data_IF_286953379998
#
_entry.id   IF_286953379998
#
_cell.length_a   1.000
_cell.length_b   1.000
_cell.length_c   1.000
_cell.angle_alpha   90.00
_cell.angle_beta   90.00
_cell.angle_gamma   90.00
#
_symmetry.space_group_name_H-M   'P 1'
#
loop_
_entity.id
_entity.type
_entity.pdbx_description
1 polymer ?
#
# COMPACT_ATOMS: atom_id res chain seq x y z
N UNK A 1 38.99 -20.55 14.89
CA UNK A 1 38.94 -20.93 13.52
C UNK A 1 37.25 -21.07 12.69
N UNK A 2 36.00 -20.53 13.28
CA UNK A 2 35.05 -20.82 12.39
C UNK A 2 35.06 -20.32 10.93
N UNK A 3 34.84 -21.96 10.09
CA UNK A 3 34.75 -21.45 8.79
C UNK A 3 33.19 -21.03 8.58
N UNK A 4 32.90 -20.30 7.95
CA UNK A 4 31.84 -20.40 7.04
C UNK A 4 31.37 -20.52 6.10
N UNK A 5 30.66 -21.71 5.46
CA UNK A 5 30.31 -22.12 4.46
C UNK A 5 29.16 -21.71 3.60
N UNK A 6 29.46 -20.16 2.78
CA UNK A 6 28.26 -20.11 1.91
C UNK A 6 28.18 -20.67 1.21
N UNK A 7 26.54 -21.07 0.91
CA UNK A 7 25.92 -21.76 -0.07
C UNK A 7 24.90 -21.00 -0.81
N UNK A 8 25.60 -20.43 -1.96
CA UNK A 8 24.96 -19.80 -3.06
C UNK A 8 24.41 -20.57 -4.05
N UNK A 9 22.69 -19.90 -4.38
CA UNK A 9 21.66 -21.23 -5.17
C UNK A 9 22.29 -20.99 -6.50
N UNK A 10 22.96 -22.21 -7.44
CA UNK A 10 23.11 -21.65 -8.22
C UNK A 10 20.92 -21.63 -9.38
N UNK A 11 21.13 -20.11 -9.86
CA UNK A 11 20.13 -20.06 -10.84
C UNK A 11 20.60 -20.08 -12.49
N UNK A 12 19.70 -21.38 -12.90
CA UNK A 12 19.93 -21.99 -14.22
C UNK A 12 18.50 -21.86 -14.90
N UNK A 13 18.91 -20.85 -15.93
CA UNK A 13 17.41 -21.14 -16.76
C UNK A 13 17.84 -20.70 -18.05
N UNK A 14 17.86 -21.49 -19.16
CA UNK A 14 17.27 -22.08 -20.11
C UNK A 14 16.42 -21.54 -21.37
N UNK A 15 17.64 -21.72 -22.12
CA UNK A 15 17.53 -21.21 -23.49
C UNK A 15 15.57 -21.50 -24.10
N UNK A 16 15.24 -20.25 -24.31
CA UNK A 16 13.77 -20.16 -25.62
C UNK A 16 14.45 -19.99 -27.13
N UNK A 17 14.77 -20.55 -27.95
CA UNK A 17 14.28 -20.69 -28.98
C UNK A 17 13.58 -21.24 -29.87
N UNK A 18 12.90 -19.85 -30.32
CA UNK A 18 12.05 -20.36 -31.81
C UNK A 18 11.77 -19.19 -32.47
N UNK A 19 12.15 -19.52 -34.04
CA UNK A 19 12.13 -19.05 -35.46
C UNK A 19 10.32 -18.98 -35.97
N UNK A 20 9.36 -17.83 -36.59
CA UNK A 20 9.24 -18.10 -37.77
C UNK A 20 7.90 -17.13 -38.13
N UNK A 21 7.99 -16.23 -38.53
CA UNK A 21 7.61 -16.28 -40.29
C UNK A 21 6.67 -16.55 -40.15
N UNK A 22 5.53 -15.14 -40.66
CA UNK A 22 4.24 -15.16 -41.14
C UNK A 22 4.57 -13.82 -41.87
N UNK A 23 3.70 -14.02 -43.17
CA UNK A 23 4.28 -13.34 -44.65
C UNK A 23 2.85 -12.17 -44.25
N UNK A 24 3.28 -11.22 -45.15
CA UNK A 24 2.34 -10.46 -45.51
C UNK A 24 1.49 -11.09 -47.07
N UNK A 25 0.51 -10.70 -46.58
CA UNK A 25 -0.69 -10.55 -47.68
C UNK A 25 -1.66 -9.46 -47.50
N UNK A 26 -1.55 -8.67 -48.75
CA UNK A 26 -2.21 -7.38 -48.85
C UNK A 26 -4.02 -8.31 -49.28
N UNK A 27 -4.91 -7.47 -48.19
CA UNK A 27 -6.37 -7.55 -48.97
C UNK A 27 -6.78 -5.93 -49.07
N UNK A 28 -7.53 -6.21 -50.21
CA UNK A 28 -8.09 -4.53 -50.26
C UNK A 28 -9.31 -4.35 -49.50
N UNK A 29 -9.03 -2.98 -49.40
CA UNK A 29 -9.94 -2.67 -48.22
C UNK A 29 -11.40 -2.28 -49.07
N UNK A 30 -12.32 -3.16 -49.15
CA UNK A 30 -13.85 -2.38 -50.00
C UNK A 30 -14.47 -1.59 -49.03
N UNK A 31 -14.92 -0.32 -49.34
CA UNK A 31 -15.83 0.49 -49.12
C UNK A 31 -16.89 0.39 -48.20
N UNK A 32 -16.37 0.11 -46.30
CA UNK A 32 -17.80 -0.43 -45.63
C UNK A 32 -18.06 1.17 -44.86
N UNK A 33 -19.70 1.26 -45.25
CA UNK A 33 -20.22 2.27 -44.38
C UNK A 33 -20.28 2.27 -42.74
N UNK A 34 -20.23 3.37 -42.35
CA UNK A 34 -20.23 3.42 -41.05
C UNK A 34 -21.28 2.62 -40.15
N UNK A 35 -21.28 1.71 -39.24
CA UNK A 35 -22.54 1.33 -38.74
C UNK A 35 -22.99 2.56 -37.57
N UNK A 36 -23.99 3.39 -38.08
CA UNK A 36 -24.47 4.05 -36.86
C UNK A 36 -24.68 3.08 -35.76
N UNK A 37 -23.42 3.74 -34.33
CA UNK A 37 -23.19 3.02 -33.68
C UNK A 37 -24.69 3.59 -32.82
N UNK A 38 -25.47 2.98 -32.69
CA UNK A 38 -26.72 2.87 -31.37
C UNK A 38 -26.55 2.91 -29.90
N UNK A 39 -26.06 3.70 -29.39
CA UNK A 39 -25.88 3.27 -27.61
C UNK A 39 -26.93 2.78 -27.33
N UNK A 40 -26.65 1.63 -27.41
CA UNK A 40 -27.70 0.71 -25.87
C UNK A 40 -27.23 1.94 -24.87
N UNK A 41 -28.37 2.48 -24.39
CA UNK A 41 -28.52 3.12 -22.78
C UNK A 41 -28.07 1.78 -22.14
N UNK A 42 -27.33 1.96 -21.32
CA UNK A 42 -26.93 0.81 -20.86
C UNK A 42 -27.76 0.92 -19.31
N UNK A 43 -28.49 0.01 -18.96
CA UNK A 43 -28.98 0.23 -17.65
C UNK A 43 -27.75 0.68 -16.74
N UNK A 44 -28.76 1.77 -16.47
CA UNK A 44 -27.73 2.90 -15.30
C UNK A 44 -28.45 2.34 -13.98
N UNK A 45 -27.40 1.53 -13.20
CA UNK A 45 -27.36 1.31 -12.09
C UNK A 45 -26.32 0.71 -11.19
N UNK A 46 -26.76 0.13 -9.74
CA UNK A 46 -26.16 -0.71 -9.05
C UNK A 46 -26.55 -1.88 -8.85
N UNK A 47 -26.24 -2.76 -9.35
CA UNK A 47 -26.46 -4.46 -8.89
C UNK A 47 -26.01 -5.08 -8.13
N UNK A 48 -27.12 -5.02 -7.33
CA UNK A 48 -27.18 -5.50 -5.63
C UNK A 48 -26.38 -6.88 -5.90
N UNK A 49 -26.27 -8.06 -7.01
CA UNK A 49 -25.68 -9.14 -6.77
C UNK A 49 -23.95 -8.78 -6.37
N UNK A 50 -23.60 -7.77 -7.00
CA UNK A 50 -22.20 -7.05 -6.97
C UNK A 50 -21.95 -7.33 -5.32
N UNK A 51 -22.03 -6.84 -4.49
CA UNK A 51 -22.80 -7.21 -2.89
C UNK A 51 -21.82 -8.48 -2.72
N UNK A 52 -21.86 -9.67 -3.67
CA UNK A 52 -21.69 -11.31 -3.20
C UNK A 52 -19.93 -11.07 -3.40
N UNK A 53 -19.71 -10.44 -4.45
CA UNK A 53 -18.26 -10.20 -4.95
C UNK A 53 -17.50 -9.45 -3.77
N UNK A 54 -17.85 -8.07 -3.76
CA UNK A 54 -17.71 -6.84 -3.69
C UNK A 54 -18.20 -6.30 -2.10
N UNK A 55 -18.28 -7.28 -0.72
CA UNK A 55 -18.88 -7.30 0.35
C UNK A 55 -18.23 -5.50 0.94
N UNK A 56 -17.35 -5.01 0.33
CA UNK A 56 -17.33 -4.15 1.38
C UNK A 56 -17.76 -2.64 -0.13
N UNK A 57 -18.68 -2.89 -0.69
CA UNK A 57 -19.23 -1.83 -1.72
C UNK A 57 -20.76 -2.00 -0.96
N UNK A 58 -20.94 -0.35 -0.91
CA UNK A 58 -22.00 0.43 -0.22
C UNK A 58 -22.90 0.99 -1.78
N UNK A 59 -23.86 1.02 -2.28
CA UNK A 59 -24.51 2.06 -2.81
C UNK A 59 -25.08 3.18 -2.02
N UNK A 60 -24.85 4.09 -2.87
CA UNK A 60 -25.49 5.73 -2.36
C UNK A 60 -25.45 6.85 -3.30
N UNK A 61 -26.36 7.46 -2.99
CA UNK A 61 -27.08 8.70 -4.06
C UNK A 61 -26.35 9.09 -4.65
N UNK A 62 -26.09 8.46 -6.34
CA UNK A 62 -25.25 9.30 -6.82
C UNK A 62 -24.08 8.33 -7.38
N UNK A 63 -24.02 6.85 -6.72
CA UNK A 63 -22.81 6.42 -6.89
C UNK A 63 -22.16 5.21 -5.95
N UNK A 64 -21.44 4.66 -6.12
CA UNK A 64 -20.51 3.62 -5.42
C UNK A 64 -19.93 3.97 -4.13
N UNK A 65 -19.57 3.95 -3.06
CA UNK A 65 -18.67 4.27 -2.11
C UNK A 65 -17.77 2.51 -1.03
N UNK A 66 -16.73 2.78 -1.39
CA UNK A 66 -15.82 1.39 -0.52
C UNK A 66 -15.97 1.77 1.25
N UNK A 67 -16.61 0.79 1.89
CA UNK A 67 -16.60 0.93 3.18
C UNK A 67 -15.12 0.64 3.88
N UNK A 68 -14.27 -0.14 3.30
CA UNK A 68 -13.29 -0.15 3.82
C UNK A 68 -12.50 0.92 3.80
N UNK A 69 -12.70 1.78 2.84
CA UNK A 69 -11.21 2.71 2.05
C UNK A 69 -11.73 3.97 3.62
N UNK A 70 -13.27 3.96 3.40
CA UNK A 70 -13.55 4.99 4.16
C UNK A 70 -12.98 5.07 5.72
N UNK A 71 -13.40 3.82 6.08
CA UNK A 71 -13.11 3.67 7.37
C UNK A 71 -11.59 3.24 8.20
N UNK A 72 -10.96 3.30 7.58
CA UNK A 72 -9.26 3.35 7.32
C UNK A 72 -8.32 4.54 6.77
N UNK A 73 -9.13 5.46 6.32
CA UNK A 73 -9.65 6.94 5.61
C UNK A 73 -8.28 6.75 4.43
N UNK A 74 -8.24 5.38 3.90
CA UNK A 74 -6.74 5.39 2.76
C UNK A 74 -6.96 5.73 1.39
N UNK A 75 -5.97 7.13 1.88
CA UNK A 75 -5.91 7.82 0.30
C UNK A 75 -5.13 7.83 -0.86
N UNK A 76 -5.83 7.89 -2.11
CA UNK A 76 -4.08 7.93 -2.97
C UNK A 76 -3.40 9.05 -2.52
N UNK A 77 -2.34 9.06 -3.62
CA UNK A 77 -1.20 9.88 -2.91
C UNK A 77 -1.30 11.42 -3.82
N UNK A 78 -1.96 10.81 -4.66
CA UNK A 78 -2.40 12.36 -5.54
C UNK A 78 -3.48 13.05 -5.10
N UNK A 79 -4.27 12.77 -4.04
CA UNK A 79 -5.71 13.23 -3.15
C UNK A 79 -5.35 12.85 -2.13
N UNK A 80 -4.15 13.42 -1.81
CA UNK A 80 -4.18 13.53 -0.11
C UNK A 80 -4.34 14.58 -0.11
N UNK A 81 -4.37 15.81 -0.51
CA UNK A 81 -5.22 17.21 -0.09
C UNK A 81 -6.03 17.50 -1.12
N UNK A 82 -7.15 16.72 -0.99
CA UNK A 82 -8.49 17.16 -2.30
C UNK A 82 -9.10 16.13 -0.94
N UNK A 83 -10.50 16.01 -2.36
CA UNK A 83 -11.15 15.20 -2.74
C UNK A 83 -11.04 13.87 -2.98
N UNK A 84 -10.79 12.60 -2.15
CA UNK A 84 -10.45 11.31 -2.63
C UNK A 84 -11.65 10.05 -3.21
N UNK A 85 -11.83 10.14 -4.53
CA UNK A 85 -12.91 9.39 -5.02
C UNK A 85 -12.82 7.96 -3.94
N UNK A 86 -13.82 7.17 -4.00
CA UNK A 86 -14.03 6.27 -2.52
C UNK A 86 -14.72 6.20 -1.56
N UNK A 87 -13.56 7.34 -0.71
CA UNK A 87 -13.42 7.87 0.56
C UNK A 87 -14.29 9.16 0.84
N UNK A 88 -14.22 10.28 0.30
CA UNK A 88 -14.74 11.45 0.28
C UNK A 88 -16.13 11.19 -1.13
N UNK A 89 -15.69 10.92 -1.96
CA UNK A 89 -16.80 11.50 -3.31
C UNK A 89 -17.33 9.80 -3.62
N UNK A 90 -18.60 9.91 -4.11
CA UNK A 90 -18.66 8.12 -4.95
C UNK A 90 -18.37 7.74 -6.10
N UNK A 91 -18.08 7.03 -6.29
CA UNK A 91 -17.76 6.56 -7.34
C UNK A 91 -18.91 6.63 -7.96
N UNK A 92 -18.84 7.45 -9.05
CA UNK A 92 -19.77 7.84 -10.72
C UNK A 92 -20.30 6.76 -11.34
N UNK A 93 -18.86 6.37 -11.63
CA UNK A 93 -18.54 5.44 -12.49
C UNK A 93 -19.30 3.91 -11.87
N UNK A 94 -20.88 3.81 -12.27
CA UNK A 94 -21.36 2.65 -11.51
C UNK A 94 -21.01 1.33 -12.64
N UNK A 95 -20.29 0.56 -12.70
CA UNK A 95 -19.75 -0.47 -13.80
C UNK A 95 -18.86 -1.73 -12.79
N UNK A 96 -18.62 -2.75 -13.38
CA UNK A 96 -18.14 -4.38 -12.28
C UNK A 96 -16.63 -3.56 -12.81
N UNK A 97 -16.28 -3.35 -14.03
CA UNK A 97 -14.89 -2.56 -14.11
C UNK A 97 -14.20 -1.86 -13.39
N UNK A 98 -15.31 -0.53 -12.84
CA UNK A 98 -14.42 0.04 -11.54
C UNK A 98 -14.26 -0.21 -10.39
N UNK A 99 -15.14 -1.22 -9.92
CA UNK A 99 -14.93 -2.19 -8.74
C UNK A 99 -13.75 -3.03 -8.63
N UNK A 100 -13.59 -3.83 -9.87
CA UNK A 100 -12.39 -4.55 -10.60
C UNK A 100 -11.28 -3.66 -9.98
N UNK A 101 -11.42 -2.47 -10.85
CA UNK A 101 -9.87 -1.68 -10.69
C UNK A 101 -9.51 -1.39 -9.39
N UNK A 102 -10.73 -0.86 -8.52
CA UNK A 102 -10.32 -0.39 -7.46
C UNK A 102 -10.00 -1.13 -6.54
N UNK A 103 -10.29 -2.62 -6.38
CA UNK A 103 -9.78 -3.76 -5.78
C UNK A 103 -8.25 -3.91 -5.92
N UNK A 104 -7.97 -3.64 -7.06
CA UNK A 104 -6.48 -3.90 -7.44
C UNK A 104 -5.52 -2.33 -7.02
N UNK A 105 -6.38 -1.41 -6.32
CA UNK A 105 -5.72 -0.02 -6.23
C UNK A 105 -4.74 -0.36 -4.56
N UNK A 106 -3.32 -0.17 -4.41
CA UNK A 106 -2.50 -0.05 -3.42
C UNK A 106 -3.25 0.26 -2.17
N UNK A 107 -3.95 1.65 -2.39
CA UNK A 107 -5.14 2.09 -0.98
C UNK A 107 -5.74 0.89 -0.46
N UNK A 108 -6.63 0.37 -1.73
CA UNK A 108 -7.66 -1.21 -1.02
C UNK A 108 -7.01 -2.14 -0.66
N UNK A 109 -5.77 -1.98 -1.22
CA UNK A 109 -5.14 -3.43 -0.22
C UNK A 109 -4.35 -2.81 0.60
N UNK A 110 -3.92 -1.97 1.16
CA UNK A 110 -3.52 -0.84 2.74
C UNK A 110 -4.58 -1.42 3.30
N UNK A 111 -6.24 -0.78 2.75
CA UNK A 111 -7.39 -0.63 3.53
C UNK A 111 -7.56 -2.51 4.50
N UNK A 112 -7.79 -3.00 3.20
CA UNK A 112 -7.92 -4.63 3.30
C UNK A 112 -6.63 -5.00 4.42
N UNK A 113 -5.81 -4.44 4.79
CA UNK A 113 -4.70 -5.11 5.41
C UNK A 113 -4.71 -4.73 6.67
N UNK A 114 -5.22 -3.21 6.76
CA UNK A 114 -5.44 -2.44 8.31
C UNK A 114 -7.38 -3.60 8.91
N UNK A 115 -7.88 -3.83 8.16
CA UNK A 115 -8.58 -4.49 8.43
C UNK A 115 -8.60 -5.59 9.13
N UNK A 116 -7.84 -6.56 8.68
CA UNK A 116 -7.58 -7.58 8.48
C UNK A 116 -6.56 -8.04 10.05
N UNK A 117 -5.51 -6.88 10.34
CA UNK A 117 -5.28 -6.46 11.87
C UNK A 117 -5.93 -6.03 12.51
N UNK A 118 -7.19 -5.53 12.60
CA UNK A 118 -8.20 -4.54 13.21
C UNK A 118 -8.85 -6.11 13.69
N UNK A 119 -9.43 -7.41 12.69
CA UNK A 119 -10.08 -8.15 12.86
C UNK A 119 -9.16 -9.21 13.50
N UNK A 120 -7.87 -9.23 13.41
CA UNK A 120 -6.96 -10.55 13.68
C UNK A 120 -7.16 -10.35 15.52
N UNK A 121 -7.30 -11.57 16.12
CA UNK A 121 -6.93 -11.53 17.55
C UNK A 121 -5.20 -11.55 17.80
N UNK A 122 -5.43 -10.00 19.20
CA UNK A 122 -4.11 -9.81 18.90
C UNK A 122 -3.65 -10.59 19.86
N UNK A 123 -2.43 -11.23 19.77
CA UNK A 123 -1.85 -11.96 20.71
C UNK A 123 -1.06 -11.04 21.33
N UNK A 124 -1.09 -11.01 22.79
CA UNK A 124 -0.40 -9.40 22.92
C UNK A 124 0.71 -10.09 23.62
N UNK A 125 1.18 -11.68 23.89
CA UNK A 125 2.24 -11.82 23.97
C UNK A 125 3.30 -11.29 23.13
N UNK A 126 3.21 -11.85 21.52
CA UNK A 126 3.79 -11.05 20.44
C UNK A 126 3.67 -9.96 20.07
N UNK A 127 3.02 -9.01 20.72
CA UNK A 127 3.08 -7.74 20.27
C UNK A 127 3.96 -7.19 21.60
N UNK A 128 4.07 -7.89 22.95
CA UNK A 128 5.01 -7.53 23.80
C UNK A 128 6.69 -8.00 23.69
N UNK A 129 6.88 -9.37 22.92
CA UNK A 129 8.16 -9.85 22.45
C UNK A 129 8.81 -9.10 21.29
N UNK A 130 7.52 -8.36 20.56
CA UNK A 130 8.35 -7.46 19.49
C UNK A 130 8.70 -5.97 20.34
N UNK A 131 7.89 -5.66 20.94
CA UNK A 131 8.43 -4.50 21.74
C UNK A 131 9.51 -4.75 22.46
N UNK A 132 9.79 -5.34 22.82
CA UNK A 132 11.01 -5.94 23.71
C UNK A 132 12.44 -6.29 23.13
N UNK A 133 12.43 -6.80 21.75
CA UNK A 133 13.52 -6.64 20.93
C UNK A 133 13.55 -5.44 20.74
N UNK A 134 12.60 -4.08 20.08
CA UNK A 134 12.93 -2.88 19.70
C UNK A 134 13.75 -2.07 21.11
N UNK A 135 13.29 -2.50 22.09
CA UNK A 135 14.02 -1.94 23.66
C UNK A 135 15.13 -2.36 23.20
N UNK A 136 15.41 -3.84 23.32
CA UNK A 136 16.81 -4.14 23.62
C UNK A 136 18.00 -3.32 22.47
N UNK A 137 17.57 -2.88 21.21
CA UNK A 137 18.52 -2.37 20.51
C UNK A 137 19.21 -0.90 21.19
N UNK A 138 17.75 -0.14 21.21
CA UNK A 138 17.60 0.88 22.07
C UNK A 138 18.82 1.16 23.42
N UNK A 139 18.16 0.03 24.28
CA UNK A 139 18.81 0.49 25.63
C UNK A 139 20.69 -0.32 25.17
N UNK A 140 20.82 -0.95 24.04
CA UNK A 140 22.41 -1.70 23.92
C UNK A 140 22.81 -0.02 23.47
N UNK A 141 21.99 1.10 22.64
CA UNK A 141 22.62 1.74 22.15
C UNK A 141 23.17 2.97 23.29
N UNK A 142 21.79 2.96 24.24
CA UNK A 142 22.11 4.29 25.06
C UNK A 142 23.13 3.63 26.33
N UNK A 143 23.37 2.28 25.91
CA UNK A 143 24.73 1.86 27.06
C UNK A 143 26.19 1.94 26.05
N UNK A 144 26.16 2.03 24.93
CA UNK A 144 27.36 2.31 24.15
C UNK A 144 27.71 3.82 23.93
N UNK A 145 26.50 4.67 23.89
CA UNK A 145 26.67 6.06 24.23
C UNK A 145 27.37 6.36 25.53
N UNK A 146 26.61 5.69 26.57
CA UNK A 146 27.26 6.08 27.93
C UNK A 146 28.67 5.74 28.24
N UNK A 147 28.88 4.53 27.53
CA UNK A 147 30.88 3.56 27.37
C UNK A 147 31.18 5.01 26.88
N UNK A 148 30.88 5.66 25.91
CA UNK A 148 31.28 6.59 25.13
C UNK A 148 32.31 7.76 25.65
N UNK A 149 30.84 8.08 26.30
CA UNK A 149 30.90 9.77 26.68
C UNK A 149 32.06 9.17 28.67
N UNK A 150 32.22 8.34 29.11
CA UNK A 150 32.83 7.75 29.76
C UNK A 150 34.29 7.87 29.51
N UNK A 151 34.39 6.92 28.66
CA UNK A 151 35.86 6.98 27.81
C UNK A 151 36.72 8.28 27.40
N UNK A 152 35.87 9.18 26.98
CA UNK A 152 36.84 10.16 26.28
C UNK A 152 36.88 11.11 27.39
N UNK A 153 36.34 10.79 28.97
CA UNK A 153 36.49 11.90 29.94
C UNK A 153 35.52 12.79 30.07
N UNK A 154 34.36 13.05 29.15
CA UNK A 154 34.18 14.23 28.79
C UNK A 154 33.26 14.70 30.30
N UNK A 155 33.76 15.84 30.70
CA UNK A 155 33.06 16.23 32.37
C UNK A 155 31.42 16.15 31.87
N UNK A 156 30.67 15.17 33.05
CA UNK A 156 29.42 14.78 32.57
C UNK A 156 29.07 15.80 33.97
N UNK A 157 30.06 16.71 34.74
CA UNK A 157 29.68 17.76 35.90
C UNK A 157 29.94 19.16 34.79
N UNK A 158 29.41 19.64 33.51
CA UNK A 158 29.14 20.46 33.43
C UNK A 158 28.96 21.71 34.37
N UNK A 159 29.84 22.67 35.11
CA UNK A 159 29.39 23.37 36.11
C UNK A 159 29.15 24.64 35.50
N UNK A 160 27.64 24.54 34.49
CA UNK A 160 27.06 25.54 33.97
C UNK A 160 27.33 26.81 35.18
N UNK A 161 27.59 27.87 34.81
CA UNK A 161 27.33 28.86 35.34
C UNK A 161 25.68 29.08 35.46
N UNK A 162 25.19 29.31 36.76
CA UNK A 162 23.86 29.56 36.85
C UNK A 162 23.23 30.78 35.51
N UNK A 163 21.86 30.18 35.17
CA UNK A 163 21.55 30.95 34.29
C UNK A 163 21.48 32.71 34.39
N UNK A 164 21.57 33.36 35.53
CA UNK A 164 21.17 34.41 35.89
C UNK A 164 22.49 35.15 35.99
N UNK A 165 23.69 35.03 35.47
CA UNK A 165 24.58 35.81 35.22
C UNK A 165 24.99 36.47 33.87
N UNK A 166 23.80 36.22 33.07
CA UNK A 166 23.60 36.72 31.85
C UNK A 166 23.12 37.46 31.14
N UNK A 167 22.63 38.65 32.63
CA UNK A 167 21.99 40.20 32.30
C UNK A 167 22.54 41.33 33.32
N UNK A 168 23.67 41.37 33.31
CA UNK A 168 24.21 42.85 33.71
C UNK A 168 25.34 43.52 32.63
#
# INVERSE_FOLDING_TARGET
>A
MLNWINNEPSLSESSISERESVQDVASDHETSQPPTKRSKQRASGFDSSWKQDFPWVTEVEGGMMCSLCIRHMCRPARSAIGSAPWVDVPCTWIARDSLNRHQRTETHSQAKLLEANRLAPRNLVGQLEEMGCLQKSARIAAFKNLYWLMKQEVPHTTNYLPLNDLGK
#
